data_IF_094744879648
#
_entry.id   IF_094744879648
#
_cell.length_a   1.000
_cell.length_b   1.000
_cell.length_c   1.000
_cell.angle_alpha   90.00
_cell.angle_beta   90.00
_cell.angle_gamma   90.00
#
_symmetry.space_group_name_H-M   'P 1'
#
loop_
_entity.id
_entity.type
_entity.pdbx_description
1 polymer ?
#
# COMPACT_ATOMS: atom_id res chain seq x y z
N UNK A 1 -41.40 -24.63 -18.02
CA UNK A 1 -40.46 -24.29 -17.87
C UNK A 1 -39.74 -22.54 -17.79
N UNK A 2 -40.47 -21.96 -19.16
CA UNK A 2 -39.78 -20.57 -19.64
C UNK A 2 -40.55 -19.49 -18.36
N UNK A 3 -41.33 -19.92 -18.05
CA UNK A 3 -41.91 -18.57 -16.90
C UNK A 3 -41.23 -19.16 -15.67
N UNK A 4 -41.05 -20.14 -15.19
CA UNK A 4 -40.03 -20.56 -13.75
C UNK A 4 -38.39 -19.67 -13.83
N UNK A 5 -37.99 -20.34 -15.19
CA UNK A 5 -36.64 -19.48 -15.57
C UNK A 5 -36.26 -17.90 -15.48
N UNK A 6 -38.12 -17.58 -16.04
CA UNK A 6 -37.79 -15.95 -16.05
C UNK A 6 -38.01 -15.29 -14.86
N UNK A 7 -38.84 -15.97 -13.34
CA UNK A 7 -38.73 -15.71 -12.29
C UNK A 7 -37.87 -15.86 -11.66
N UNK A 8 -36.98 -16.94 -11.67
CA UNK A 8 -35.68 -17.21 -10.89
C UNK A 8 -34.57 -16.08 -11.26
N UNK A 9 -34.49 -15.77 -12.85
CA UNK A 9 -33.88 -14.91 -13.05
C UNK A 9 -33.96 -13.28 -12.64
N UNK A 10 -35.37 -12.66 -12.59
CA UNK A 10 -35.88 -11.81 -11.70
C UNK A 10 -35.73 -11.72 -10.42
N UNK A 11 -35.61 -12.74 -9.24
CA UNK A 11 -34.97 -12.74 -7.98
C UNK A 11 -33.66 -12.74 -7.76
N UNK A 12 -32.94 -13.48 -9.03
CA UNK A 12 -31.48 -13.04 -9.04
C UNK A 12 -31.06 -11.77 -9.44
N UNK A 13 -31.53 -10.96 -10.21
CA UNK A 13 -31.39 -9.49 -10.20
C UNK A 13 -30.80 -8.76 -8.83
N UNK A 14 -31.27 -8.65 -8.14
CA UNK A 14 -31.36 -7.44 -6.38
C UNK A 14 -30.11 -8.42 -5.84
N UNK A 15 -29.79 -9.71 -5.88
CA UNK A 15 -28.75 -10.01 -5.13
C UNK A 15 -27.21 -9.87 -6.45
N UNK A 16 -27.56 -10.09 -7.72
CA UNK A 16 -26.43 -9.41 -8.37
C UNK A 16 -26.22 -8.52 -7.96
N UNK A 17 -26.92 -7.27 -8.21
CA UNK A 17 -26.77 -5.93 -7.67
C UNK A 17 -26.22 -5.88 -6.65
N UNK A 18 -26.84 -6.38 -5.42
CA UNK A 18 -26.07 -6.26 -4.18
C UNK A 18 -24.50 -6.83 -4.35
N UNK A 19 -24.15 -7.67 -4.78
CA UNK A 19 -22.86 -8.45 -4.82
C UNK A 19 -22.04 -6.87 -5.62
N UNK A 20 -23.08 -6.58 -6.65
CA UNK A 20 -21.77 -5.67 -7.39
C UNK A 20 -21.49 -4.36 -6.76
N UNK A 21 -22.43 -3.92 -6.10
CA UNK A 21 -22.63 -2.93 -4.91
C UNK A 21 -21.36 -3.25 -4.05
N UNK A 22 -21.75 -4.51 -2.96
CA UNK A 22 -20.51 -4.83 -2.46
C UNK A 22 -18.94 -4.92 -2.96
N UNK A 23 -18.71 -5.99 -4.51
CA UNK A 23 -17.65 -5.58 -4.67
C UNK A 23 -16.96 -4.19 -5.31
N UNK A 24 -17.48 -3.23 -5.97
CA UNK A 24 -17.31 -1.98 -6.36
C UNK A 24 -17.08 -1.34 -4.77
N UNK A 25 -17.69 -1.51 -3.60
CA UNK A 25 -17.59 -0.61 -2.94
C UNK A 25 -15.56 -0.82 -2.33
N UNK A 26 -15.06 -2.00 -2.64
CA UNK A 26 -13.81 -2.19 -2.35
C UNK A 26 -13.05 -1.70 -3.54
N UNK A 27 -13.16 -2.08 -4.64
CA UNK A 27 -12.69 -1.02 -5.97
C UNK A 27 -12.83 0.32 -5.80
N UNK A 28 -13.28 1.17 -5.47
CA UNK A 28 -13.59 2.01 -4.73
C UNK A 28 -12.76 3.22 -3.76
N UNK A 29 -12.63 1.71 -2.83
CA UNK A 29 -11.61 1.61 -1.61
C UNK A 29 -10.27 2.14 -1.79
N UNK A 30 -9.90 1.23 -2.98
CA UNK A 30 -8.75 0.87 -3.83
C UNK A 30 -8.24 2.57 -4.73
N UNK A 31 -9.62 2.91 -5.57
CA UNK A 31 -9.16 4.19 -6.04
C UNK A 31 -8.92 5.38 -5.06
N UNK A 32 -9.20 5.42 -4.40
CA UNK A 32 -9.85 6.71 -3.13
C UNK A 32 -8.25 6.22 -2.17
N UNK A 33 -7.60 5.12 -2.21
CA UNK A 33 -6.46 5.17 -1.54
C UNK A 33 -5.14 5.17 -2.56
N UNK A 34 -5.11 4.83 -3.65
CA UNK A 34 -4.24 5.17 -4.69
C UNK A 34 -3.89 6.19 -4.95
N UNK A 35 -5.44 7.36 -5.05
CA UNK A 35 -4.89 8.51 -5.46
C UNK A 35 -4.35 9.37 -4.16
N UNK A 36 -4.23 9.12 -2.89
CA UNK A 36 -3.74 9.60 -1.81
C UNK A 36 -2.39 8.77 -2.09
N UNK A 37 -1.82 7.56 -1.91
CA UNK A 37 -0.57 7.42 -2.40
C UNK A 37 0.08 8.36 -3.34
N UNK A 38 -0.44 8.11 -4.29
CA UNK A 38 -0.21 8.84 -5.86
C UNK A 38 0.00 10.62 -5.22
N UNK A 39 -0.66 11.01 -4.36
CA UNK A 39 -0.37 12.39 -4.31
C UNK A 39 0.74 12.60 -3.29
N UNK A 40 1.07 11.61 -1.81
CA UNK A 40 2.38 11.64 -1.85
C UNK A 40 3.88 10.98 -2.39
N UNK A 41 3.15 10.51 -3.28
CA UNK A 41 4.17 10.14 -4.55
C UNK A 41 5.13 11.33 -5.01
N UNK A 42 3.88 12.70 -5.60
CA UNK A 42 4.09 13.62 -5.93
C UNK A 42 4.33 14.49 -5.67
N UNK A 43 3.99 14.60 -4.38
CA UNK A 43 4.97 15.55 -3.27
C UNK A 43 6.35 15.67 -2.98
N UNK A 44 6.83 14.06 -3.05
CA UNK A 44 7.76 13.80 -2.64
C UNK A 44 9.08 14.39 -4.19
N UNK A 45 8.21 13.59 -4.97
CA UNK A 45 8.88 14.07 -6.49
C UNK A 45 9.45 15.71 -6.60
N UNK A 46 7.84 16.39 -6.19
CA UNK A 46 8.35 17.74 -6.73
C UNK A 46 8.47 18.70 -5.30
N UNK A 47 8.78 18.56 -4.38
CA UNK A 47 8.67 18.91 -2.87
C UNK A 47 9.76 18.80 -2.24
N UNK A 48 10.61 16.93 -2.39
CA UNK A 48 11.90 16.38 -1.59
C UNK A 48 12.43 16.16 -2.54
N UNK A 49 13.74 15.86 -2.33
CA UNK A 49 15.00 15.43 -3.15
C UNK A 49 14.72 13.99 -2.84
N UNK A 50 14.46 13.16 -2.20
CA UNK A 50 13.85 11.67 -2.25
C UNK A 50 12.79 11.38 -2.30
N UNK A 51 12.38 10.71 -3.38
CA UNK A 51 11.09 9.49 -3.05
C UNK A 51 11.30 8.21 -2.72
N UNK A 52 10.66 8.14 -1.60
CA UNK A 52 10.63 7.07 -0.71
C UNK A 52 10.03 5.77 -1.76
N UNK A 53 8.86 5.72 -2.33
CA UNK A 53 8.20 4.98 -2.97
C UNK A 53 8.68 4.46 -4.47
N UNK A 54 9.08 3.66 -4.52
CA UNK A 54 8.72 3.26 -5.61
C UNK A 54 8.33 2.44 -7.06
N UNK A 55 7.24 1.52 -6.08
CA UNK A 55 6.44 0.81 -6.73
C UNK A 55 4.89 0.91 -6.13
N UNK A 56 3.69 0.93 -6.62
CA UNK A 56 2.45 0.82 -5.77
C UNK A 56 2.06 -0.43 -6.55
N UNK A 57 1.23 -1.38 -5.89
CA UNK A 57 0.60 -2.22 -6.70
C UNK A 57 -0.78 -2.55 -5.88
N UNK A 58 -1.67 -2.78 -6.91
CA UNK A 58 -3.42 -2.94 -5.73
C UNK A 58 -3.89 -3.99 -6.15
N UNK A 59 -5.19 -4.75 -5.66
CA UNK A 59 -5.89 -5.63 -5.92
C UNK A 59 -6.85 -5.90 -5.31
N UNK A 60 -8.00 -6.00 -5.55
CA UNK A 60 -9.39 -6.89 -5.39
C UNK A 60 -9.11 -7.85 -5.05
N UNK A 61 -9.56 -9.34 -3.93
CA UNK A 61 -9.76 -10.23 -3.93
C UNK A 61 -10.92 -11.10 -4.79
N UNK A 62 -10.31 -11.99 -5.47
CA UNK A 62 -11.71 -12.54 -5.83
C UNK A 62 -12.55 -13.25 -5.52
N UNK A 63 -13.73 -13.41 -6.11
CA UNK A 63 -15.27 -13.82 -5.08
C UNK A 63 -14.72 -15.48 -4.92
N UNK A 64 -13.81 -16.31 -5.29
CA UNK A 64 -13.31 -17.59 -5.34
C UNK A 64 -12.70 -17.20 -4.17
N UNK A 65 -11.70 -16.59 -4.41
CA UNK A 65 -10.45 -16.16 -3.06
C UNK A 65 -11.42 -15.87 -1.92
N UNK A 66 -12.31 -15.14 -1.88
CA UNK A 66 -13.06 -14.54 -0.96
C UNK A 66 -13.88 -15.86 0.14
N UNK A 67 -14.65 -16.64 -0.70
CA UNK A 67 -15.41 -17.54 -0.62
C UNK A 67 -14.13 -18.89 0.06
N UNK A 68 -13.20 -19.16 -0.50
CA UNK A 68 -12.57 -20.31 0.42
C UNK A 68 -11.97 -19.85 1.15
N UNK A 69 -11.59 -18.21 1.94
CA UNK A 69 -11.27 -17.88 2.89
C UNK A 69 -12.41 -17.52 4.09
N UNK A 70 -13.68 -17.52 3.72
CA UNK A 70 -15.03 -17.84 4.73
C UNK A 70 -14.92 -19.31 4.93
N UNK A 71 -14.78 -20.28 3.91
CA UNK A 71 -15.02 -21.47 4.60
C UNK A 71 -13.94 -22.00 5.64
N UNK A 72 -12.95 -21.73 5.29
CA UNK A 72 -11.30 -22.23 6.22
C UNK A 72 -11.25 -21.19 7.17
N UNK A 73 -12.16 -20.00 7.11
CA UNK A 73 -12.23 -19.56 9.08
C UNK A 73 -13.50 -19.90 9.83
N UNK A 74 -14.39 -20.58 9.00
CA UNK A 74 -15.98 -21.26 9.54
C UNK A 74 -16.78 -19.90 10.00
N UNK A 75 -16.84 -18.92 8.45
CA UNK A 75 -17.65 -18.00 9.00
C UNK A 75 -18.79 -18.05 8.09
N UNK A 76 -20.14 -17.40 8.36
CA UNK A 76 -21.34 -17.20 7.59
C UNK A 76 -21.27 -16.53 6.05
N UNK A 77 -22.13 -17.25 5.67
CA UNK A 77 -21.85 -16.98 3.75
C UNK A 77 -23.07 -15.69 3.96
N UNK A 78 -22.50 -14.36 4.76
CA UNK A 78 -23.47 -13.26 4.20
C UNK A 78 -22.36 -12.05 4.16
N UNK A 79 -22.99 -11.07 3.53
CA UNK A 79 -22.09 -9.84 3.01
C UNK A 79 -21.80 -9.42 4.26
N UNK A 80 -22.81 -9.17 5.16
CA UNK A 80 -22.29 -8.74 6.45
C UNK A 80 -20.85 -9.48 7.32
N UNK A 81 -20.74 -10.90 7.15
CA UNK A 81 -19.96 -11.61 8.07
C UNK A 81 -18.66 -11.50 7.35
N UNK A 82 -19.19 -11.23 5.96
CA UNK A 82 -17.63 -11.46 5.06
C UNK A 82 -17.04 -9.98 4.99
N UNK A 83 -18.02 -8.55 5.58
CA UNK A 83 -17.19 -8.01 5.31
C UNK A 83 -16.66 -7.34 6.47
N UNK A 84 -16.76 -8.08 7.54
CA UNK A 84 -16.30 -7.95 9.37
C UNK A 84 -15.61 -9.22 9.57
N UNK A 85 -15.39 -9.92 8.88
CA UNK A 85 -14.58 -11.31 9.15
C UNK A 85 -13.50 -11.35 7.80
N UNK A 86 -13.31 -10.41 6.82
CA UNK A 86 -12.14 -10.49 6.12
C UNK A 86 -11.83 -9.11 5.75
N UNK A 87 -10.84 -8.78 6.28
CA UNK A 87 -10.54 -7.14 6.07
C UNK A 87 -9.23 -7.10 5.18
N UNK A 88 -9.15 -7.86 4.20
CA UNK A 88 -7.81 -8.10 3.64
C UNK A 88 -8.55 -8.23 1.89
N UNK A 89 -9.96 -7.94 1.65
CA UNK A 89 -10.25 -8.02 0.19
C UNK A 89 -9.63 -7.16 -0.63
N UNK A 90 -9.96 -5.47 -0.32
CA UNK A 90 -9.02 -4.90 -1.15
C UNK A 90 -7.03 -4.61 -0.15
N UNK A 91 -6.60 -4.67 -1.28
CA UNK A 91 -5.15 -4.72 -0.75
C UNK A 91 -4.17 -4.20 -1.41
N UNK A 92 -3.64 -3.48 -0.98
CA UNK A 92 -2.57 -2.08 -1.53
C UNK A 92 -0.96 -2.82 -0.93
N UNK A 93 -0.13 -2.90 -1.50
CA UNK A 93 1.27 -3.17 -1.72
C UNK A 93 1.93 -1.98 -1.86
N UNK A 94 2.75 -1.20 -0.75
CA UNK A 94 3.77 -0.16 -1.36
C UNK A 94 5.45 -0.71 -0.99
N UNK A 95 6.40 -0.73 -2.25
CA UNK A 95 7.42 -0.77 -2.23
C UNK A 95 8.39 0.54 -1.74
N UNK A 96 9.36 0.42 -1.03
CA UNK A 96 10.08 1.28 -0.50
C UNK A 96 11.35 1.35 -0.80
N UNK A 97 12.60 1.90 -0.81
CA UNK A 97 13.40 1.98 -1.27
C UNK A 97 14.55 1.18 0.37
N UNK A 98 14.14 1.78 1.58
CA UNK A 98 14.77 1.38 2.35
C UNK A 98 13.74 1.29 3.83
N UNK A 99 14.40 0.50 4.82
CA UNK A 99 13.50 0.43 6.09
C UNK A 99 13.19 1.69 6.52
N UNK A 100 13.72 2.35 6.89
CA UNK A 100 13.18 4.08 7.34
C UNK A 100 11.73 4.58 6.42
N UNK A 101 11.79 4.76 4.89
CA UNK A 101 10.68 4.83 4.27
C UNK A 101 9.31 4.38 4.76
N UNK A 102 9.43 3.11 4.82
CA UNK A 102 8.37 2.28 6.05
C UNK A 102 7.42 2.64 6.72
N UNK A 103 8.22 2.90 7.67
CA UNK A 103 7.78 4.04 8.45
C UNK A 103 7.58 5.32 8.47
N UNK A 104 7.94 5.67 8.19
CA UNK A 104 7.81 7.40 7.34
C UNK A 104 6.53 7.35 6.68
N UNK A 105 5.71 6.85 5.60
CA UNK A 105 4.84 6.29 4.82
C UNK A 105 3.83 5.95 5.71
N UNK A 106 3.74 4.72 6.48
CA UNK A 106 3.00 4.57 7.31
C UNK A 106 2.68 5.71 8.25
N UNK A 107 3.32 6.35 9.20
CA UNK A 107 2.95 7.50 9.58
C UNK A 107 2.36 8.45 8.81
N UNK A 108 2.53 9.05 8.07
CA UNK A 108 2.03 9.77 7.13
C UNK A 108 0.91 9.26 6.39
N UNK A 109 0.47 7.98 6.34
CA UNK A 109 -0.79 7.54 6.20
C UNK A 109 -1.67 7.61 7.38
N UNK A 110 -0.89 7.31 8.59
CA UNK A 110 -1.77 7.20 9.96
C UNK A 110 -2.28 8.91 10.32
N UNK A 111 -1.67 9.65 9.79
CA UNK A 111 -2.03 11.35 10.44
C UNK A 111 -3.21 11.58 9.35
N UNK A 112 -3.80 11.13 8.03
CA UNK A 112 -4.97 10.99 7.58
C UNK A 112 -6.40 11.26 7.96
N UNK A 113 -6.77 12.38 8.07
CA UNK A 113 -7.92 12.53 9.20
C UNK A 113 -9.41 11.40 8.61
N UNK A 114 -9.15 10.78 7.93
CA UNK A 114 -10.36 10.15 7.48
C UNK A 114 -9.64 9.04 7.21
N UNK A 115 -8.99 8.05 7.20
CA UNK A 115 -7.87 7.12 7.74
C UNK A 115 -8.05 6.68 8.99
N UNK A 116 -8.69 5.84 9.23
CA UNK A 116 -8.67 5.04 10.77
C UNK A 116 -7.91 4.18 10.73
N UNK A 117 -6.78 3.54 11.78
CA UNK A 117 -6.10 2.59 12.33
C UNK A 117 -6.77 1.29 12.55
N UNK A 118 -7.17 0.26 12.05
CA UNK A 118 -7.61 -0.60 13.06
C UNK A 118 -6.84 -1.63 13.64
N UNK A 119 -5.49 -1.95 12.72
CA UNK A 119 -4.89 -3.13 13.29
C UNK A 119 -3.29 -2.55 12.41
N UNK A 120 -2.16 -3.06 13.19
CA UNK A 120 -1.00 -2.85 12.91
C UNK A 120 -0.21 -3.83 13.15
N UNK A 121 0.36 -4.79 12.10
CA UNK A 121 1.34 -5.58 12.57
C UNK A 121 2.90 -5.49 11.82
N UNK A 122 4.01 -5.28 12.85
CA UNK A 122 5.61 -5.05 12.30
C UNK A 122 5.87 -6.43 12.16
N UNK A 123 6.15 -6.91 11.07
CA UNK A 123 7.33 -8.07 11.04
C UNK A 123 8.37 -7.71 10.46
N UNK A 124 8.52 -6.50 10.55
CA UNK A 124 9.84 -6.13 10.42
C UNK A 124 11.01 -6.30 11.42
N UNK A 125 9.79 -5.36 12.80
CA UNK A 125 10.84 -5.77 13.84
C UNK A 125 10.46 -7.36 14.84
N UNK A 126 9.25 -8.14 14.47
CA UNK A 126 9.48 -9.57 14.84
C UNK A 126 8.86 -10.17 13.55
N UNK A 127 9.64 -10.67 12.57
CA UNK A 127 10.09 -11.57 11.41
C UNK A 127 9.51 -12.77 11.61
N UNK A 128 8.39 -13.24 10.76
CA UNK A 128 7.75 -14.51 10.98
C UNK A 128 8.90 -15.72 10.85
N UNK A 129 8.62 -16.85 10.98
CA UNK A 129 9.22 -18.45 11.36
C UNK A 129 10.24 -18.56 9.99
N UNK A 130 9.24 -18.02 8.96
CA UNK A 130 10.41 -18.56 7.84
C UNK A 130 11.23 -16.95 6.85
N UNK A 131 11.02 -16.55 7.77
CA UNK A 131 11.74 -14.49 7.47
C UNK A 131 11.29 -13.81 7.07
N UNK A 132 10.07 -14.19 7.04
CA UNK A 132 9.14 -12.93 6.11
C UNK A 132 9.28 -11.45 6.55
N UNK A 133 9.27 -10.62 5.94
CA UNK A 133 9.47 -9.28 7.20
C UNK A 133 8.57 -8.45 5.68
N UNK A 134 7.91 -7.74 6.47
CA UNK A 134 6.86 -6.82 5.85
C UNK A 134 5.88 -5.95 7.14
N UNK A 135 5.79 -4.45 7.01
CA UNK A 135 4.87 -3.51 7.59
C UNK A 135 3.54 -3.73 7.39
N UNK A 136 2.31 -4.58 8.47
CA UNK A 136 0.89 -4.62 7.59
C UNK A 136 -0.17 -4.01 8.30
N UNK A 137 -0.81 -3.38 7.58
CA UNK A 137 -1.95 -2.30 7.91
C UNK A 137 -3.25 -2.26 8.17
N UNK A 138 -3.89 -2.64 9.18
CA UNK A 138 -5.44 -2.66 8.02
C UNK A 138 -6.22 -1.28 8.53
N UNK A 139 -6.52 -0.62 7.56
CA UNK A 139 -7.34 0.58 7.55
C UNK A 139 -8.75 0.32 6.83
N UNK A 140 -9.44 1.39 7.86
CA UNK A 140 -10.68 1.70 7.67
C UNK A 140 -11.19 3.28 7.08
N UNK A 141 -11.80 3.11 5.66
CA UNK A 141 -11.69 4.71 5.19
C UNK A 141 -13.11 4.69 4.79
N UNK A 142 -13.66 5.97 4.89
CA UNK A 142 -14.78 6.13 4.39
C UNK A 142 -15.07 5.92 2.86
N UNK A 143 -15.89 5.55 2.03
CA UNK A 143 -15.98 5.64 0.57
C UNK A 143 -18.18 6.48 0.25
N UNK A 144 -17.86 7.80 -0.38
CA UNK A 144 -19.02 8.58 -0.42
C UNK A 144 -19.39 7.79 -1.80
N UNK A 145 -20.47 7.25 -1.68
CA UNK A 145 -21.35 7.24 -3.06
C UNK A 145 -22.75 8.41 -3.58
N UNK A 146 -23.04 8.05 -4.44
CA UNK A 146 -24.70 8.59 -4.61
C UNK A 146 -25.89 8.88 -3.75
N UNK A 147 -25.60 7.67 -3.09
CA UNK A 147 -26.91 7.26 -2.36
C UNK A 147 -26.53 6.95 -0.65
N UNK A 148 -25.36 6.88 -0.42
CA UNK A 148 -24.92 6.04 0.85
C UNK A 148 -23.32 6.26 0.90
N UNK A 149 -22.89 6.59 2.72
CA UNK A 149 -21.84 5.99 2.60
C UNK A 149 -21.60 4.85 3.33
N UNK A 150 -20.08 4.42 2.66
CA UNK A 150 -19.74 3.07 3.25
C UNK A 150 -18.26 2.51 3.98
N UNK A 151 -18.39 2.44 4.77
CA UNK A 151 -16.53 1.84 5.85
C UNK A 151 -16.13 0.88 5.35
N UNK A 152 -14.83 0.97 4.48
CA UNK A 152 -14.09 -0.44 4.12
C UNK A 152 -12.91 -0.46 4.51
N UNK A 153 -12.73 -1.87 4.47
CA UNK A 153 -11.39 -2.23 5.16
C UNK A 153 -10.38 -2.44 3.67
N UNK A 154 -9.15 -1.66 3.99
CA UNK A 154 -7.88 -2.06 3.09
C UNK A 154 -7.01 -2.32 3.25
N UNK A 155 -6.17 -3.26 3.34
CA UNK A 155 -4.89 -4.05 3.79
C UNK A 155 -3.48 -3.37 2.90
N UNK A 156 -2.98 -2.65 3.90
CA UNK A 156 -1.75 -2.32 3.19
C UNK A 156 -0.53 -3.17 3.54
N UNK A 157 0.33 -3.23 2.85
CA UNK A 157 1.22 -4.14 2.95
C UNK A 157 2.63 -3.11 2.29
N UNK A 158 3.63 -2.43 3.42
CA UNK A 158 4.94 -1.71 3.32
C UNK A 158 5.90 -2.62 2.98
N UNK A 159 6.78 -2.93 1.99
CA UNK A 159 7.70 -3.49 1.97
C UNK A 159 8.62 -2.42 1.26
N UNK A 160 10.42 -3.13 1.90
CA UNK A 160 11.53 -2.97 1.02
C UNK A 160 11.79 -3.85 -0.45
N UNK A 161 12.27 -3.20 -1.06
CA UNK A 161 12.71 -4.12 -2.59
C UNK A 161 12.97 -5.38 -2.00
N UNK A 162 14.04 -5.65 -1.16
CA UNK A 162 14.63 -7.19 -1.03
C UNK A 162 13.47 -7.26 -0.23
N UNK A 163 12.97 -7.32 0.62
CA UNK A 163 11.72 -8.14 1.46
C UNK A 163 10.55 -8.46 0.38
N UNK A 164 10.29 -7.60 -0.57
CA UNK A 164 9.49 -7.89 -1.85
C UNK A 164 10.42 -8.94 -2.75
N UNK A 165 11.20 -8.70 -3.24
CA UNK A 165 11.78 -10.09 -3.95
C UNK A 165 12.14 -10.90 -3.05
N UNK A 166 12.30 -11.12 -2.07
CA UNK A 166 12.37 -12.30 -1.14
C UNK A 166 10.97 -13.00 -0.91
N UNK A 167 9.87 -12.16 -0.68
CA UNK A 167 8.41 -12.70 -0.55
C UNK A 167 7.60 -13.06 -1.76
N UNK A 168 7.80 -12.28 -2.67
CA UNK A 168 7.74 -12.74 -4.46
C UNK A 168 8.08 -14.15 -4.78
N UNK A 169 9.31 -14.56 -4.42
CA UNK A 169 10.07 -15.41 -5.01
C UNK A 169 9.44 -16.94 -4.23
N UNK A 170 9.73 -16.74 -2.86
CA UNK A 170 8.82 -17.43 -1.56
C UNK A 170 7.11 -18.19 -1.73
N UNK A 171 6.91 -17.30 -2.28
CA UNK A 171 5.57 -17.36 -2.89
C UNK A 171 5.08 -18.34 -3.81
N UNK A 172 6.43 -18.17 -5.13
CA UNK A 172 6.26 -18.70 -6.29
C UNK A 172 6.78 -20.41 -5.86
N UNK A 173 7.86 -20.46 -5.07
CA UNK A 173 8.51 -21.82 -5.04
C UNK A 173 7.07 -22.58 -3.93
N UNK A 174 6.69 -22.14 -2.69
CA UNK A 174 5.45 -22.99 -2.29
C UNK A 174 4.49 -23.21 -3.09
N UNK A 175 4.16 -22.51 -3.91
CA UNK A 175 2.87 -22.41 -4.87
C UNK A 175 2.90 -23.65 -5.85
N UNK A 176 4.11 -23.65 -6.33
CA UNK A 176 4.53 -24.96 -7.43
C UNK A 176 4.96 -25.75 -6.66
N UNK A 177 4.94 -26.44 -5.15
CA UNK A 177 5.32 -27.57 -4.20
C UNK A 177 4.25 -27.93 -3.82
N UNK A 178 3.07 -29.01 -4.70
CA UNK A 178 2.17 -29.49 -3.91
C UNK A 178 2.35 -30.19 -2.49
N UNK A 179 3.39 -30.54 -2.45
CA UNK A 179 3.76 -31.61 -1.39
C UNK A 179 4.69 -30.76 0.38
N UNK A 180 4.86 -30.76 1.05
CA UNK A 180 5.64 -30.72 2.29
C UNK A 180 6.78 -30.07 1.66
N UNK A 181 7.16 -28.93 2.14
CA UNK A 181 8.54 -28.33 1.40
C UNK A 181 9.31 -29.49 2.78
N UNK A 182 10.35 -29.72 2.31
CA UNK A 182 11.68 -30.35 2.92
C UNK A 182 12.17 -29.53 3.78
N UNK A 183 12.52 -29.40 5.56
CA UNK A 183 13.04 -28.73 6.25
C UNK A 183 14.11 -28.24 5.52
N UNK A 184 15.21 -28.73 5.19
CA UNK A 184 16.12 -28.51 4.28
C UNK A 184 16.17 -27.02 3.56
N UNK A 185 15.24 -27.27 2.71
CA UNK A 185 14.79 -25.42 2.03
C UNK A 185 13.95 -24.44 2.48
N UNK A 186 13.09 -24.84 3.90
CA UNK A 186 12.51 -23.88 4.86
C UNK A 186 13.88 -22.77 5.12
N UNK A 187 14.90 -23.98 5.61
CA UNK A 187 15.91 -23.21 6.34
C UNK A 187 16.93 -22.47 5.44
N UNK A 188 17.26 -23.21 3.93
CA UNK A 188 17.82 -21.86 2.85
C UNK A 188 17.07 -21.08 2.37
N UNK A 189 15.27 -21.20 3.27
CA UNK A 189 14.87 -19.56 2.16
C UNK A 189 14.86 -18.84 3.69
N UNK A 190 14.65 -19.24 4.70
CA UNK A 190 15.15 -18.54 5.81
C UNK A 190 16.83 -17.68 5.82
N UNK A 191 17.71 -18.35 5.38
CA UNK A 191 18.85 -17.44 5.41
C UNK A 191 18.90 -16.90 3.97
N UNK A 192 18.23 -17.32 2.93
CA UNK A 192 18.30 -15.93 2.09
C UNK A 192 17.52 -14.57 2.37
N UNK A 193 16.32 -14.66 3.91
CA UNK A 193 15.44 -13.61 4.06
C UNK A 193 16.55 -12.85 5.18
N UNK A 194 17.21 -13.88 5.83
CA UNK A 194 18.87 -13.13 6.36
C UNK A 194 19.63 -11.89 5.74
N UNK A 195 19.77 -12.89 4.49
CA UNK A 195 20.78 -12.18 3.45
C UNK A 195 20.29 -10.68 3.03
N UNK A 196 18.83 -11.06 2.96
CA UNK A 196 17.69 -9.69 2.42
C UNK A 196 17.87 -8.78 3.14
N UNK A 197 17.83 -8.85 4.52
CA UNK A 197 17.78 -7.99 5.46
C UNK A 197 18.99 -7.50 5.59
N UNK A 198 20.24 -7.99 5.61
CA UNK A 198 21.63 -7.34 5.50
C UNK A 198 21.53 -6.95 4.46
N UNK A 199 21.53 -7.01 2.89
CA UNK A 199 21.92 -5.81 2.20
C UNK A 199 20.92 -4.79 2.29
N UNK A 200 19.82 -4.80 3.11
CA UNK A 200 18.69 -3.92 3.09
C UNK A 200 19.64 -2.83 3.98
N UNK A 201 19.95 -3.18 5.46
CA UNK A 201 20.60 -2.59 6.06
C UNK A 201 21.83 -1.52 5.76
N UNK A 202 22.53 -2.31 4.99
CA UNK A 202 23.75 -2.07 3.97
C UNK A 202 23.56 -0.93 3.05
N UNK A 203 22.36 -1.25 2.36
CA UNK A 203 22.08 -0.04 1.09
C UNK A 203 21.33 1.28 1.80
N UNK A 204 20.59 1.07 3.28
CA UNK A 204 20.08 2.03 3.86
C UNK A 204 21.86 2.75 4.42
N UNK A 205 22.79 2.42 4.91
CA UNK A 205 23.50 2.61 5.67
C UNK A 205 24.91 4.12 4.40
N UNK A 206 24.67 3.07 3.07
CA UNK A 206 25.09 3.88 2.49
C UNK A 206 24.70 5.01 1.38
N UNK A 207 23.46 4.90 1.69
CA UNK A 207 22.55 6.35 1.33
C UNK A 207 22.62 7.54 2.59
N UNK A 208 22.25 6.97 3.21
CA UNK A 208 22.81 8.09 4.72
C UNK A 208 23.95 8.92 4.73
N UNK A 209 25.62 7.73 4.44
CA UNK A 209 26.61 7.88 3.94
C UNK A 209 26.59 9.68 2.98
N UNK A 210 26.03 9.28 2.35
CA UNK A 210 26.04 9.78 1.13
C UNK A 210 24.84 11.04 1.33
N UNK A 211 23.90 11.34 1.82
CA UNK A 211 23.45 12.14 2.16
C UNK A 211 23.88 13.44 2.87
N UNK A 212 24.53 12.87 3.95
CA UNK A 212 25.57 13.47 4.56
C UNK A 212 26.99 14.19 3.94
N UNK A 213 27.13 13.28 2.88
CA UNK A 213 28.03 14.25 1.88
C UNK A 213 27.84 15.30 1.44
N UNK A 214 26.16 15.34 0.60
CA UNK A 214 25.63 16.20 -0.06
C UNK A 214 25.09 17.65 0.56
N UNK A 215 24.89 17.00 2.04
CA UNK A 215 24.52 17.97 2.86
C UNK A 215 25.85 19.17 3.31
N UNK A 216 27.41 18.66 2.96
CA UNK A 216 28.42 19.26 2.98
C UNK A 216 28.55 20.06 1.96
N UNK A 217 27.85 19.67 0.74
CA UNK A 217 28.43 20.47 -0.53
C UNK A 217 27.28 21.21 -1.31
N UNK A 218 26.99 21.89 -0.34
CA UNK A 218 25.58 22.85 -0.92
C UNK A 218 25.86 23.53 -1.90
N UNK A 219 24.73 23.06 -2.88
CA UNK A 219 25.02 24.12 -4.35
C UNK A 219 23.58 24.95 -3.95
N UNK A 220 23.76 26.65 -4.11
CA UNK A 220 22.87 27.34 -4.30
C UNK A 220 21.62 26.55 -5.36
N UNK A 221 20.43 26.52 -4.94
CA UNK A 221 19.25 26.47 -5.50
C UNK A 221 18.70 26.98 -6.30
N UNK A 222 18.29 27.46 -7.80
CA UNK A 222 17.75 28.13 -7.82
C UNK A 222 16.71 28.69 -7.93
N UNK A 223 16.15 29.69 -6.59
CA UNK A 223 14.68 30.07 -6.47
C UNK A 223 13.67 30.33 -7.30
N UNK A 224 13.98 30.97 -8.58
CA UNK A 224 14.01 31.61 -9.91
C UNK A 224 13.33 30.68 -10.78
N UNK A 225 13.04 29.00 -10.13
CA UNK A 225 12.50 28.00 -11.65
C UNK A 225 12.09 27.19 -10.65
N UNK A 226 11.04 27.27 -11.15
CA UNK A 226 9.71 25.52 -10.59
C UNK A 226 9.20 24.64 -11.56
N UNK A 227 9.75 23.12 -11.45
CA UNK A 227 9.86 22.45 -12.31
C UNK A 227 8.52 21.69 -11.76
N UNK A 228 7.41 21.40 -12.54
CA UNK A 228 6.06 20.68 -11.87
C UNK A 228 5.76 19.90 -13.91
N UNK A 229 5.63 19.05 -13.29
CA UNK A 229 5.45 17.75 -14.64
C UNK A 229 6.72 17.81 -15.79
N UNK A 230 7.36 18.03 -15.42
CA UNK A 230 8.56 18.17 -16.88
C UNK A 230 8.03 19.36 -17.33
N UNK A 231 7.74 20.48 -16.85
CA UNK A 231 7.44 21.49 -17.35
C UNK A 231 8.31 22.71 -16.19
N UNK A 232 9.22 23.84 -16.90
CA UNK A 232 10.20 24.76 -16.18
C UNK A 232 9.10 26.06 -15.64
N UNK A 233 8.35 26.36 -14.92
CA UNK A 233 7.94 27.94 -14.61
C UNK A 233 9.06 28.63 -14.15
N UNK A 234 9.44 30.29 -14.98
CA UNK A 234 10.32 30.99 -14.25
C UNK A 234 9.05 31.55 -13.23
N UNK A 235 9.55 32.03 -11.78
CA UNK A 235 8.59 32.62 -10.96
C UNK A 235 9.40 34.14 -11.08
N UNK A 236 9.54 35.41 -11.59
CA UNK A 236 9.27 36.46 -11.64
C UNK A 236 9.73 37.53 -9.98
N UNK A 237 10.92 37.81 -10.12
CA UNK A 237 11.20 39.11 -8.95
C UNK A 237 10.06 39.72 -7.78
N UNK A 238 9.30 40.24 -8.92
CA UNK A 238 7.85 40.57 -8.39
C UNK A 238 6.79 39.83 -7.87
N UNK A 239 6.89 38.64 -7.59
CA UNK A 239 6.36 37.29 -6.97
C UNK A 239 7.08 37.20 -5.91
N UNK A 240 8.54 37.09 -6.07
CA UNK A 240 9.37 36.03 -4.80
C UNK A 240 8.74 37.20 -3.41
N UNK A 241 9.49 38.38 -4.03
CA UNK A 241 9.76 39.69 -3.05
C UNK A 241 9.05 39.54 -2.33
N UNK A 242 7.50 39.67 -2.29
CA UNK A 242 6.62 39.50 -1.40
C UNK A 242 6.29 38.34 -0.57
N UNK A 243 6.55 37.65 -1.11
CA UNK A 243 6.31 36.09 -0.23
C UNK A 243 7.67 36.35 0.41
N UNK A 244 8.82 36.28 0.11
CA UNK A 244 9.98 36.39 0.88
C UNK A 244 9.82 37.36 2.53
N UNK A 245 9.73 38.47 1.84
CA UNK A 245 9.03 38.80 3.03
C UNK A 245 7.85 38.41 3.71
N UNK A 246 6.65 37.99 3.43
CA UNK A 246 5.95 37.33 4.13
C UNK A 246 6.15 36.30 4.88
N UNK A 247 6.85 35.37 4.52
CA UNK A 247 7.50 34.66 4.97
C UNK A 247 8.58 34.29 6.45
N UNK A 248 9.21 35.60 6.15
CA UNK A 248 10.68 36.05 7.26
C UNK A 248 10.04 37.06 8.19
N UNK A 249 9.21 37.54 8.03
CA UNK A 249 8.38 38.76 8.86
C UNK A 249 7.00 38.15 9.77
N UNK A 250 6.82 36.67 9.59
CA UNK A 250 6.10 35.87 10.19
C UNK A 250 6.77 35.50 11.16
#
# INVERSE_FOLDING_TARGET
MVAQTLDNLKQMKPLKTELMRFMMSYKFALDEMNTKINILKQEFKYIHDYNPIEHVTHRVKSPESILKKIQRKGYDLSLASIKEGITDIAGIRIICSFTSDIYEISNMLQRQKDIKVIKCKDYIKNPKPNGYQSLHMILQIPIFMSDREDHVYVEIQIRTIAMDFWASLEHKIYYKYNKEIPQKIKDELKEAAISATQLDKKMEKIHKEVNEIKELDNDEENLQELLINNERFHVPDDFLIPIKRAYYDS
#
